data_IF_399087021478
#
_entry.id   IF_399087021478
#
_cell.length_a   1.000
_cell.length_b   1.000
_cell.length_c   1.000
_cell.angle_alpha   90.00
_cell.angle_beta   90.00
_cell.angle_gamma   90.00
#
_symmetry.space_group_name_H-M   'P 1'
#
loop_
_entity.id
_entity.type
_entity.pdbx_description
1 polymer ?
#
# COMPACT_ATOMS: atom_id res chain seq x y z
N UNK A 1 0.26 7.51 -31.00
CA UNK A 1 0.57 9.09 -31.08
C UNK A 1 1.24 9.71 -29.84
N UNK A 2 2.28 10.46 -30.07
CA UNK A 2 2.98 10.87 -28.19
C UNK A 2 1.83 11.95 -27.60
N UNK A 3 1.90 11.72 -26.55
CA UNK A 3 0.92 12.32 -25.52
C UNK A 3 1.72 14.08 -25.18
N UNK A 4 1.36 14.96 -25.86
CA UNK A 4 2.13 16.61 -25.74
C UNK A 4 1.07 17.29 -24.89
N UNK A 5 2.08 17.49 -23.72
CA UNK A 5 0.98 18.72 -22.70
C UNK A 5 2.07 19.98 -22.88
N UNK A 6 1.05 20.58 -22.87
CA UNK A 6 1.95 22.40 -23.09
C UNK A 6 1.02 22.60 -21.69
N UNK A 7 1.84 22.57 -20.85
CA UNK A 7 1.24 23.39 -19.51
C UNK A 7 2.97 23.00 -18.41
N UNK A 8 3.26 24.27 -18.57
CA UNK A 8 3.87 24.35 -17.10
C UNK A 8 4.17 23.69 -15.85
N UNK A 9 2.71 23.91 -15.16
CA UNK A 9 2.49 23.39 -13.69
C UNK A 9 3.11 21.76 -14.05
N UNK A 10 2.52 21.12 -15.14
CA UNK A 10 2.43 19.88 -14.82
C UNK A 10 3.72 18.93 -15.42
N UNK A 11 4.61 20.07 -16.13
CA UNK A 11 6.18 19.89 -16.69
C UNK A 11 6.86 20.02 -14.73
N UNK A 12 6.36 20.96 -14.33
CA UNK A 12 7.22 20.97 -12.70
C UNK A 12 6.75 20.11 -11.73
N UNK A 13 5.61 19.27 -11.96
CA UNK A 13 5.19 18.19 -11.34
C UNK A 13 5.81 16.92 -11.73
N UNK A 14 6.01 16.72 -13.02
CA UNK A 14 6.94 15.35 -13.69
C UNK A 14 8.44 15.80 -13.19
N UNK A 15 8.75 16.76 -13.03
CA UNK A 15 10.18 17.21 -12.55
C UNK A 15 10.39 16.78 -11.05
N UNK A 16 9.25 17.32 -10.73
CA UNK A 16 9.36 16.82 -9.10
C UNK A 16 9.65 15.48 -8.75
N UNK A 17 8.84 14.93 -9.54
CA UNK A 17 8.36 13.01 -8.80
C UNK A 17 9.31 12.49 -10.09
N UNK A 18 10.39 12.62 -10.88
CA UNK A 18 11.26 12.45 -11.47
C UNK A 18 12.42 12.12 -10.52
N UNK A 19 12.48 13.32 -9.90
CA UNK A 19 13.97 14.09 -8.85
C UNK A 19 13.45 13.06 -7.78
N UNK A 20 12.59 12.50 -6.98
CA UNK A 20 12.32 12.01 -5.99
C UNK A 20 12.20 10.75 -6.16
N UNK A 21 11.63 10.28 -7.38
CA UNK A 21 11.76 8.59 -7.58
C UNK A 21 12.94 8.52 -8.13
N UNK A 22 14.40 8.99 -8.60
CA UNK A 22 15.46 8.64 -9.69
C UNK A 22 15.34 8.11 -11.27
N UNK A 23 14.16 8.83 -11.40
CA UNK A 23 13.43 8.35 -12.91
C UNK A 23 13.96 9.87 -13.81
N UNK A 24 13.60 9.41 -15.29
CA UNK A 24 13.25 10.39 -16.75
C UNK A 24 11.79 10.95 -15.42
N UNK A 25 11.59 12.04 -16.59
CA UNK A 25 10.36 13.29 -16.53
C UNK A 25 9.34 11.59 -16.93
N UNK A 26 9.57 10.89 -18.12
CA UNK A 26 8.40 10.83 -18.89
C UNK A 26 8.11 9.45 -17.70
N UNK A 27 9.07 8.96 -17.17
CA UNK A 27 8.58 7.61 -16.33
C UNK A 27 8.26 7.86 -15.21
N UNK A 28 8.06 9.20 -14.79
CA UNK A 28 7.64 9.87 -13.59
C UNK A 28 6.14 9.88 -14.29
N UNK A 29 6.01 10.44 -15.39
CA UNK A 29 4.71 10.65 -16.02
C UNK A 29 3.98 9.16 -15.47
N UNK A 30 4.96 8.24 -16.38
CA UNK A 30 3.95 6.66 -16.02
C UNK A 30 3.57 6.26 -14.75
N UNK A 31 4.89 6.25 -13.99
CA UNK A 31 4.42 5.89 -12.43
C UNK A 31 3.36 6.55 -11.79
N UNK A 32 3.03 8.26 -12.41
CA UNK A 32 1.99 8.95 -11.73
C UNK A 32 0.55 8.52 -12.06
N UNK A 33 0.40 8.39 -13.48
CA UNK A 33 -0.46 7.61 -14.02
C UNK A 33 -1.27 6.18 -13.20
N UNK A 34 -0.43 5.19 -13.53
CA UNK A 34 -0.37 3.85 -13.23
C UNK A 34 -0.72 3.77 -11.16
N UNK A 35 0.10 4.65 -10.88
CA UNK A 35 -0.98 5.00 -9.43
C UNK A 35 -2.08 5.52 -9.03
N UNK A 36 -2.50 6.29 -10.05
CA UNK A 36 -3.66 6.68 -10.17
C UNK A 36 -4.73 5.98 -10.93
N UNK A 37 -4.67 5.40 -11.83
CA UNK A 37 -5.61 3.87 -12.07
C UNK A 37 -5.89 2.65 -10.81
N UNK A 38 -4.35 2.80 -10.85
CA UNK A 38 -4.83 1.80 -9.23
C UNK A 38 -5.29 2.22 -7.76
N UNK A 39 -5.37 3.38 -8.27
CA UNK A 39 -6.31 3.87 -6.91
C UNK A 39 -7.57 3.93 -7.06
N UNK A 40 -8.27 4.65 -8.23
CA UNK A 40 -9.43 4.48 -9.00
C UNK A 40 -9.78 2.71 -9.02
N UNK A 41 -9.15 1.85 -9.28
CA UNK A 41 -9.67 0.95 -9.28
C UNK A 41 -10.49 0.47 -7.70
N UNK A 42 -11.64 -0.44 -7.73
CA UNK A 42 -12.36 -0.26 -6.89
C UNK A 42 -11.38 -1.70 -6.16
N UNK A 43 -10.76 -1.45 -5.00
CA UNK A 43 -9.73 -2.90 -4.33
C UNK A 43 -11.25 -3.35 -3.18
N UNK A 44 -10.85 -4.63 -3.72
CA UNK A 44 -11.36 -5.56 -2.58
C UNK A 44 -11.39 -4.91 -0.98
N UNK A 45 -12.57 -5.11 -0.56
CA UNK A 45 -12.44 -4.23 0.91
C UNK A 45 -11.25 -5.06 1.67
N UNK A 46 -10.69 -4.48 2.71
CA UNK A 46 -9.24 -5.33 3.46
C UNK A 46 -9.97 -6.70 4.13
N UNK A 47 -11.46 -6.48 4.59
CA UNK A 47 -12.03 -7.60 5.15
C UNK A 47 -11.99 -8.80 4.61
N UNK A 48 -12.24 -8.61 3.17
CA UNK A 48 -12.46 -9.99 2.31
C UNK A 48 -10.66 -10.15 1.39
N UNK A 49 -10.12 -9.29 1.82
CA UNK A 49 -8.48 -9.86 1.61
C UNK A 49 -7.87 -10.50 2.22
N UNK A 50 -8.33 -10.01 3.78
CA UNK A 50 -7.97 -11.12 4.68
C UNK A 50 -8.35 -11.98 4.91
N UNK A 51 -10.17 -12.47 4.66
CA UNK A 51 -10.77 -13.67 4.51
C UNK A 51 -9.80 -14.79 4.50
N UNK A 52 -8.70 -15.36 3.66
CA UNK A 52 -8.36 -16.35 3.35
C UNK A 52 -7.56 -16.64 4.54
N UNK A 53 -7.14 -15.34 5.71
CA UNK A 53 -5.95 -16.10 6.50
C UNK A 53 -6.54 -15.67 7.79
N UNK A 54 -7.72 -15.27 7.73
CA UNK A 54 -8.70 -15.45 9.06
C UNK A 54 -9.60 -16.85 9.18
N UNK A 55 -9.43 -17.34 7.80
CA UNK A 55 -9.61 -18.37 7.84
C UNK A 55 -9.17 -19.67 8.53
N UNK A 56 -7.47 -19.39 8.02
CA UNK A 56 -7.30 -20.19 8.19
C UNK A 56 -6.32 -20.36 9.23
N UNK A 57 -6.56 -18.81 10.21
CA UNK A 57 -6.64 -19.21 11.80
C UNK A 57 -7.72 -19.53 12.39
N UNK A 58 -9.19 -19.11 11.79
CA UNK A 58 -10.11 -20.01 12.30
C UNK A 58 -10.62 -21.95 12.48
N UNK A 59 -9.28 -22.11 11.64
CA UNK A 59 -8.96 -23.55 11.28
C UNK A 59 -8.28 -24.11 12.35
N UNK A 60 -7.59 -23.09 13.03
CA UNK A 60 -6.68 -24.06 14.40
C UNK A 60 -7.75 -24.09 15.79
N UNK A 61 -7.70 -25.32 16.50
CA UNK A 61 -8.73 -25.67 17.54
C UNK A 61 -7.67 -24.58 18.35
N UNK A 62 -8.90 -24.13 19.07
CA UNK A 62 -8.45 -23.44 20.39
C UNK A 62 -8.07 -24.26 21.47
N UNK A 63 -7.04 -23.48 21.81
CA UNK A 63 -6.10 -24.54 23.24
C UNK A 63 -6.76 -24.33 24.32
N UNK A 64 -7.94 -23.43 24.52
CA UNK A 64 -8.39 -23.64 26.07
C UNK A 64 -7.33 -22.93 26.78
N UNK A 65 -6.17 -22.94 26.59
CA UNK A 65 -5.59 -21.82 27.75
C UNK A 65 -5.59 -20.37 27.76
N UNK A 66 -6.10 -19.72 28.93
CA UNK A 66 -5.54 -18.45 28.80
C UNK A 66 -4.40 -17.67 28.63
N UNK A 67 -4.43 -16.86 27.90
CA UNK A 67 -2.59 -16.21 27.19
C UNK A 67 -2.55 -15.21 28.62
N UNK A 68 -1.15 -15.81 28.57
CA UNK A 68 -0.19 -15.11 29.29
C UNK A 68 0.10 -13.62 30.00
N UNK A 69 -0.76 -13.02 30.27
CA UNK A 69 -1.02 -11.41 30.64
C UNK A 69 0.05 -11.43 31.23
N UNK A 70 0.92 -12.06 32.19
CA UNK A 70 1.96 -11.67 33.35
C UNK A 70 3.13 -11.41 32.60
N UNK A 71 3.51 -12.91 31.39
CA UNK A 71 4.67 -12.58 30.85
C UNK A 71 4.45 -11.43 29.31
N UNK A 72 3.40 -11.85 29.09
CA UNK A 72 3.32 -10.34 28.31
C UNK A 72 3.27 -8.83 28.61
N UNK A 73 2.59 -8.40 29.33
CA UNK A 73 2.91 -7.58 29.91
C UNK A 73 4.16 -6.58 30.64
N UNK A 74 4.60 -8.26 31.36
CA UNK A 74 6.37 -7.68 31.18
C UNK A 74 7.44 -7.78 29.99
N UNK A 75 6.95 -7.75 28.85
CA UNK A 75 7.79 -7.28 27.50
C UNK A 75 7.89 -5.51 27.48
N UNK A 76 7.23 -4.95 28.03
CA UNK A 76 7.02 -3.62 27.78
C UNK A 76 7.18 -2.69 28.57
N UNK A 77 7.88 -3.19 29.61
CA UNK A 77 8.21 -2.64 31.16
C UNK A 77 9.51 -1.90 31.06
N UNK A 78 9.98 -2.36 29.61
CA UNK A 78 11.62 -1.19 29.51
C UNK A 78 11.33 -0.57 28.47
#
# INVERSE_FOLDING_TARGET
MPLNIRSEAVNRLAETLASRAGASKTEAVRIARTNELARQEPRVPLAERLKPLLDELAAIPRTGLDADKAFHDSLNDE
#
